data_IF_780018854016
#
_entry.id   IF_780018854016
#
_cell.length_a   1.000
_cell.length_b   1.000
_cell.length_c   1.000
_cell.angle_alpha   90.00
_cell.angle_beta   90.00
_cell.angle_gamma   90.00
#
_symmetry.space_group_name_H-M   'P 1'
#
loop_
_entity.id
_entity.type
_entity.pdbx_description
1 polymer ?
#
# COMPACT_ATOMS: atom_id res chain seq x y z
N UNK A 1 19.19 -38.70 45.58
CA UNK A 1 18.09 -37.97 44.94
C UNK A 1 18.40 -37.70 43.92
N UNK A 2 16.87 -37.54 42.85
CA UNK A 2 16.64 -37.25 41.21
C UNK A 2 16.43 -36.00 42.02
N UNK A 3 17.25 -34.58 40.76
CA UNK A 3 17.25 -33.56 40.17
C UNK A 3 16.28 -32.91 39.91
N UNK A 4 15.27 -32.03 39.95
CA UNK A 4 13.74 -32.06 39.39
C UNK A 4 14.46 -31.64 37.81
N UNK A 5 13.96 -32.00 37.00
CA UNK A 5 14.08 -31.79 35.28
C UNK A 5 13.44 -30.45 35.38
N UNK A 6 13.70 -29.77 35.08
CA UNK A 6 13.63 -28.55 34.95
C UNK A 6 12.70 -28.19 33.64
N UNK A 7 11.29 -27.80 33.75
CA UNK A 7 10.65 -28.48 32.38
C UNK A 7 10.32 -26.90 31.33
N UNK A 8 11.80 -26.40 31.28
CA UNK A 8 12.29 -25.08 30.54
C UNK A 8 11.15 -24.92 29.22
N UNK A 9 11.47 -25.96 28.10
CA UNK A 9 10.16 -25.49 27.43
C UNK A 9 8.87 -25.64 27.41
N UNK A 10 8.09 -26.11 28.55
CA UNK A 10 7.02 -25.62 28.91
C UNK A 10 6.71 -24.14 29.81
N UNK A 11 7.67 -23.88 30.36
CA UNK A 11 7.47 -22.31 30.46
C UNK A 11 8.11 -21.84 29.43
N UNK A 12 8.82 -21.81 28.30
CA UNK A 12 9.07 -20.80 27.27
C UNK A 12 7.24 -21.10 26.58
N UNK A 13 7.17 -22.07 26.39
CA UNK A 13 5.81 -22.23 25.48
C UNK A 13 4.34 -21.09 26.46
N UNK A 14 4.39 -21.40 27.42
CA UNK A 14 3.82 -20.60 28.25
C UNK A 14 4.00 -19.01 27.87
N UNK A 15 5.20 -18.91 28.53
CA UNK A 15 5.63 -17.08 28.05
C UNK A 15 5.23 -16.55 26.83
N UNK A 16 5.53 -17.48 25.62
CA UNK A 16 5.03 -17.36 24.03
C UNK A 16 3.75 -17.10 24.44
N UNK A 17 2.87 -17.67 24.72
CA UNK A 17 1.35 -17.67 24.81
C UNK A 17 1.17 -16.53 25.48
N UNK A 18 1.14 -16.26 26.52
CA UNK A 18 1.20 -14.78 27.50
C UNK A 18 1.36 -13.58 26.69
N UNK A 19 2.93 -13.69 25.50
CA UNK A 19 3.22 -12.38 24.61
C UNK A 19 2.24 -12.88 23.78
N UNK A 20 1.30 -14.07 23.06
CA UNK A 20 0.97 -13.49 22.17
C UNK A 20 -0.75 -12.84 22.47
N UNK A 21 -1.39 -13.47 23.58
CA UNK A 21 -2.27 -13.14 24.35
C UNK A 21 -2.33 -11.38 24.22
N UNK A 22 -1.05 -10.86 25.15
CA UNK A 22 -1.14 -9.31 25.29
C UNK A 22 -0.72 -8.56 24.63
N UNK A 23 0.48 -9.31 23.46
CA UNK A 23 0.31 -8.41 22.04
C UNK A 23 -1.16 -8.54 21.13
N UNK A 24 -2.14 -9.17 21.52
CA UNK A 24 -3.38 -9.00 20.91
C UNK A 24 -4.51 -8.49 21.59
N UNK A 25 -4.08 -7.77 23.27
CA UNK A 25 -4.56 -7.31 24.26
C UNK A 25 -5.17 -5.70 23.16
N UNK A 26 -6.52 -5.20 23.50
CA UNK A 26 -6.81 -3.95 23.31
C UNK A 26 -5.73 -2.77 23.33
N UNK A 27 -5.24 -2.89 24.62
CA UNK A 27 -4.23 -1.78 24.16
C UNK A 27 -3.09 -1.84 24.02
N UNK A 28 -2.75 -3.07 23.32
CA UNK A 28 -1.67 -3.02 22.17
C UNK A 28 -1.95 -2.96 21.08
N UNK A 29 -3.17 -3.06 20.81
CA UNK A 29 -3.55 -3.15 19.05
C UNK A 29 -4.07 -1.39 19.79
N UNK A 30 -4.57 -0.75 20.15
CA UNK A 30 -4.71 0.77 20.46
C UNK A 30 -2.84 1.23 20.07
N UNK A 31 -2.16 1.32 20.94
CA UNK A 31 -0.83 1.37 21.21
C UNK A 31 -0.23 1.46 19.87
N UNK A 32 -0.15 0.21 18.44
CA UNK A 32 0.05 -0.03 17.93
C UNK A 32 -0.80 1.25 16.46
N UNK A 33 -1.59 1.03 16.27
CA UNK A 33 -2.93 2.26 15.89
C UNK A 33 -1.56 3.67 15.85
N UNK A 34 -1.70 3.99 17.17
CA UNK A 34 -0.93 5.54 18.05
C UNK A 34 0.38 5.17 17.11
N UNK A 35 1.01 4.46 17.30
CA UNK A 35 2.63 4.36 16.70
C UNK A 35 2.55 4.55 15.30
N UNK A 36 1.70 3.55 15.00
CA UNK A 36 1.89 3.60 12.91
C UNK A 36 1.39 5.12 12.71
N UNK A 37 0.07 5.64 13.19
CA UNK A 37 -0.38 6.98 12.98
C UNK A 37 1.37 8.09 13.19
N UNK A 38 1.81 7.79 14.25
CA UNK A 38 2.95 8.68 14.00
C UNK A 38 4.12 8.56 12.75
N UNK A 39 3.80 7.48 12.90
CA UNK A 39 5.09 7.11 11.05
C UNK A 39 4.49 7.92 9.97
N UNK A 40 2.90 7.30 9.52
CA UNK A 40 2.07 8.05 8.47
C UNK A 40 2.25 9.94 8.75
N UNK A 41 2.49 10.54 10.09
CA UNK A 41 2.30 11.81 10.17
C UNK A 41 4.02 11.99 10.13
N UNK A 42 4.82 11.41 10.27
CA UNK A 42 6.41 11.77 9.68
C UNK A 42 6.29 11.69 8.29
N UNK A 43 5.69 10.90 7.33
CA UNK A 43 6.45 10.66 6.16
C UNK A 43 5.73 11.74 5.55
N UNK A 44 4.43 12.37 5.96
CA UNK A 44 3.69 12.91 5.38
C UNK A 44 4.08 14.78 5.51
N UNK A 45 4.77 14.87 6.91
CA UNK A 45 5.72 15.97 7.07
C UNK A 45 7.00 16.36 5.99
N UNK A 46 7.21 14.95 5.66
CA UNK A 46 8.72 14.94 5.02
C UNK A 46 8.16 15.07 2.71
N UNK A 47 7.10 14.58 2.64
CA UNK A 47 6.84 14.98 1.27
C UNK A 47 5.60 15.97 0.84
N UNK A 48 4.79 16.95 2.18
CA UNK A 48 3.65 17.58 2.06
C UNK A 48 2.83 17.48 0.98
N UNK A 49 2.68 16.26 0.87
CA UNK A 49 1.38 16.07 0.10
C UNK A 49 0.58 15.72 0.85
N UNK A 50 -1.40 15.85 0.44
CA UNK A 50 -2.45 15.77 0.58
C UNK A 50 -2.39 14.43 1.24
N UNK A 51 -2.66 13.89 2.45
CA UNK A 51 -2.77 12.44 3.01
C UNK A 51 -4.75 12.44 2.23
N UNK A 52 -4.32 11.05 1.89
CA UNK A 52 -5.61 10.13 0.88
C UNK A 52 -5.57 9.19 1.90
N UNK A 53 -7.24 8.35 2.55
CA UNK A 53 -6.98 7.43 3.21
C UNK A 53 -7.71 6.71 2.49
N UNK A 54 -6.63 4.87 2.40
CA UNK A 54 -7.51 4.39 1.47
C UNK A 54 -8.80 3.71 2.31
N UNK A 55 -9.84 3.96 2.24
CA UNK A 55 -10.92 3.43 2.85
C UNK A 55 -11.36 1.87 3.66
N UNK A 56 -10.25 0.75 3.03
CA UNK A 56 -10.20 -0.60 3.39
C UNK A 56 -9.36 -0.40 4.64
N UNK A 57 -8.03 -0.28 5.14
CA UNK A 57 -7.58 0.07 6.22
C UNK A 57 -6.89 0.98 6.38
N UNK A 58 -6.40 2.46 5.97
CA UNK A 58 -6.20 3.28 6.06
C UNK A 58 -6.64 4.69 6.46
N UNK A 59 -8.19 4.35 6.90
CA UNK A 59 -8.61 5.26 8.00
C UNK A 59 -8.77 5.20 9.52
N UNK A 60 -7.92 4.08 9.57
CA UNK A 60 -7.70 4.04 10.91
C UNK A 60 -5.97 4.65 11.60
N UNK A 61 -5.61 4.96 10.38
CA UNK A 61 -3.92 5.56 10.13
C UNK A 61 -3.82 7.44 9.72
N UNK A 62 -5.35 7.50 9.52
CA UNK A 62 -5.51 9.47 8.89
C UNK A 62 -5.97 9.73 9.71
N UNK A 63 -5.78 10.58 10.52
CA UNK A 63 -7.30 11.32 11.67
C UNK A 63 -7.74 12.46 10.38
N UNK A 64 -9.32 12.36 11.03
CA UNK A 64 -10.21 13.79 10.36
C UNK A 64 -9.79 14.94 9.94
N UNK A 65 -8.56 15.31 10.99
CA UNK A 65 -8.21 16.85 11.20
C UNK A 65 -6.69 16.89 10.23
N UNK A 66 -5.86 15.77 9.63
CA UNK A 66 -5.21 15.50 9.03
C UNK A 66 -5.22 15.01 7.13
N UNK A 67 -6.53 14.87 6.82
CA UNK A 67 -7.31 13.83 5.95
C UNK A 67 -7.52 14.98 4.95
N UNK A 68 -7.44 14.86 3.82
CA UNK A 68 -8.04 15.79 2.59
C UNK A 68 -9.71 14.93 2.34
N UNK A 69 -8.81 13.81 1.59
CA UNK A 69 -10.41 12.62 0.90
C UNK A 69 -9.88 11.56 1.33
N UNK A 70 -10.63 10.50 0.68
CA UNK A 70 -10.69 9.02 0.91
C UNK A 70 -10.82 8.67 -0.28
N UNK A 71 -9.57 7.41 -1.17
CA UNK A 71 -10.13 6.21 -2.17
C UNK A 71 -10.12 4.83 -1.94
N UNK A 72 -11.20 4.16 -2.67
CA UNK A 72 -10.96 3.25 -2.59
C UNK A 72 -9.86 2.08 -3.86
N UNK A 73 -9.01 1.83 -3.14
CA UNK A 73 -7.87 0.67 -3.97
C UNK A 73 -8.34 -0.43 -2.97
N UNK A 74 -8.89 -1.37 -4.08
CA UNK A 74 -8.96 -3.14 -2.71
C UNK A 74 -7.74 -3.97 -3.65
N UNK A 75 -7.44 -4.20 -2.58
CA UNK A 75 -6.19 -5.30 -2.88
C UNK A 75 -6.29 -6.45 -3.27
N UNK A 76 -7.44 -6.64 -3.70
CA UNK A 76 -8.18 -8.35 -4.85
C UNK A 76 -7.75 -8.09 -6.02
N UNK A 77 -7.69 -7.11 -6.34
CA UNK A 77 -7.91 -6.39 -7.83
C UNK A 77 -6.37 -6.39 -7.72
N UNK A 78 -5.41 -6.90 -7.28
CA UNK A 78 -3.64 -6.41 -7.23
C UNK A 78 -3.33 -7.74 -7.09
N UNK A 79 -4.18 -9.02 -6.65
CA UNK A 79 -3.84 -10.82 -6.24
C UNK A 79 -3.03 -11.37 -7.65
N UNK A 80 -2.04 -11.94 -7.34
CA UNK A 80 -1.28 -12.80 -8.40
C UNK A 80 -2.54 -13.54 -8.90
N UNK A 81 -2.08 -13.03 -10.54
CA UNK A 81 -3.15 -14.14 -11.43
C UNK A 81 -4.49 -14.07 -11.48
N UNK A 82 -4.91 -12.86 -11.00
CA UNK A 82 -6.16 -12.10 -10.61
C UNK A 82 -6.02 -10.50 -11.23
N UNK A 83 -5.02 -10.25 -11.61
CA UNK A 83 -4.94 -8.29 -11.41
C UNK A 83 -6.04 -8.01 -12.60
N UNK A 84 -6.89 -7.07 -12.36
CA UNK A 84 -7.64 -6.19 -12.90
C UNK A 84 -7.90 -5.10 -12.34
N UNK A 85 -8.61 -4.02 -13.52
CA UNK A 85 -8.82 -2.28 -13.46
C UNK A 85 -10.59 -2.29 -13.54
N UNK A 86 -10.91 -1.93 -11.95
CA UNK A 86 -12.36 -1.60 -11.96
C UNK A 86 -12.92 -0.48 -12.61
N UNK A 87 -13.76 -0.66 -12.96
CA UNK A 87 -14.37 0.45 -14.03
C UNK A 87 -15.32 1.16 -13.25
N UNK A 88 -16.28 0.56 -12.18
CA UNK A 88 -16.72 1.24 -11.13
C UNK A 88 -16.11 2.09 -9.81
N UNK A 89 -14.74 1.56 -9.53
CA UNK A 89 -13.48 2.10 -8.42
C UNK A 89 -12.48 2.46 -9.09
N UNK A 90 -12.76 3.87 -9.93
CA UNK A 90 -11.66 4.38 -10.65
C UNK A 90 -10.74 5.46 -9.66
N UNK A 91 -11.24 6.50 -8.62
CA UNK A 91 -10.53 6.98 -7.77
C UNK A 91 -10.38 8.25 -9.04
N UNK A 92 -11.38 8.54 -9.73
CA UNK A 92 -11.01 9.87 -10.63
C UNK A 92 -11.16 11.19 -9.98
N UNK A 93 -12.43 11.28 -8.65
CA UNK A 93 -11.98 12.39 -8.00
C UNK A 93 -11.22 13.03 -7.23
N UNK A 94 -9.68 11.97 -7.12
CA UNK A 94 -8.27 12.23 -6.57
C UNK A 94 -7.52 12.97 -7.56
N UNK A 95 -7.70 12.99 -8.91
CA UNK A 95 -7.44 13.87 -10.19
C UNK A 95 -7.09 15.31 -10.00
N UNK A 96 -8.19 15.69 -9.84
CA UNK A 96 -7.84 17.33 -9.01
C UNK A 96 -7.77 17.77 -8.47
N UNK A 97 -7.48 16.84 -7.18
CA UNK A 97 -6.45 17.19 -5.61
C UNK A 97 -5.11 16.64 -6.14
N UNK A 98 -4.42 15.82 -7.10
CA UNK A 98 -3.01 15.75 -7.65
C UNK A 98 -2.96 16.79 -8.42
N UNK A 99 -3.88 17.72 -9.92
CA UNK A 99 -3.19 18.60 -10.02
C UNK A 99 -3.02 19.69 -9.77
N UNK A 100 -3.73 19.90 -8.39
CA UNK A 100 -3.71 21.58 -7.70
C UNK A 100 -2.05 20.82 -6.72
N UNK A 101 -1.94 19.51 -5.82
CA UNK A 101 -1.09 19.72 -4.90
C UNK A 101 0.38 19.14 -5.71
N UNK A 102 -0.02 18.83 -7.34
CA UNK A 102 1.46 18.03 -7.28
C UNK A 102 1.93 16.91 -7.23
N UNK A 103 1.08 16.13 -6.40
CA UNK A 103 0.69 14.71 -6.08
C UNK A 103 -0.16 14.57 -4.41
N UNK A 104 -0.14 13.02 -4.29
CA UNK A 104 -0.67 12.34 -3.00
C UNK A 104 -0.09 11.55 -2.28
N UNK A 105 -0.03 11.65 -1.13
CA UNK A 105 -0.74 10.50 -0.09
C UNK A 105 -1.11 9.61 0.03
N UNK A 106 -1.13 8.22 0.01
CA UNK A 106 -2.27 7.23 0.09
C UNK A 106 -1.67 6.23 0.92
N UNK A 107 -2.21 6.09 1.75
CA UNK A 107 -2.14 5.30 2.99
C UNK A 107 -2.98 4.01 3.27
N UNK A 108 -2.68 3.20 3.27
CA UNK A 108 -3.07 1.81 3.86
C UNK A 108 -2.53 0.94 4.25
N UNK A 109 -2.53 -0.63 4.93
CA UNK A 109 -2.32 -1.22 5.85
C UNK A 109 -2.42 -2.64 5.08
N UNK A 110 -1.27 -3.69 5.30
CA UNK A 110 -1.43 -5.08 5.50
C UNK A 110 -1.64 -5.67 6.41
N UNK A 111 -1.87 -7.04 6.49
CA UNK A 111 -1.95 -8.04 7.54
C UNK A 111 -0.49 -9.05 7.67
N UNK A 112 -0.43 -9.39 8.43
CA UNK A 112 0.77 -10.08 9.18
C UNK A 112 1.81 -10.52 8.00
N UNK A 113 3.10 -10.45 7.72
CA UNK A 113 3.95 -10.78 6.55
C UNK A 113 4.01 -10.13 5.33
N UNK A 114 3.18 -9.67 5.03
CA UNK A 114 3.91 -8.58 3.78
C UNK A 114 4.25 -7.36 4.27
N UNK A 115 5.09 -6.55 3.51
CA UNK A 115 6.01 -5.33 3.45
C UNK A 115 4.66 -4.45 3.44
N UNK A 116 3.58 -4.47 1.83
CA UNK A 116 2.77 -3.63 1.81
C UNK A 116 1.80 -4.05 1.13
N UNK A 117 0.27 -3.52 1.33
CA UNK A 117 -0.86 -4.32 0.70
C UNK A 117 -0.44 -4.55 -1.10
N UNK A 118 -1.43 -5.80 -1.72
CA UNK A 118 -1.49 -5.69 -3.27
C UNK A 118 -2.31 -4.11 -3.67
N UNK A 119 -3.10 -3.51 -3.10
CA UNK A 119 -3.35 -2.52 -3.11
C UNK A 119 -2.59 -1.32 -3.47
N UNK A 120 -1.19 -1.54 -2.83
CA UNK A 120 -0.73 0.00 -2.72
C UNK A 120 1.03 -0.58 -3.78
N UNK A 121 1.48 -2.34 -3.63
CA UNK A 121 2.05 -2.42 -4.63
C UNK A 121 1.79 -2.71 -6.16
N UNK A 122 0.58 -3.08 -6.42
CA UNK A 122 -0.13 -3.45 -7.68
C UNK A 122 -1.00 -2.43 -8.33
N UNK A 123 -2.17 -2.43 -7.14
CA UNK A 123 -3.52 -2.20 -7.99
C UNK A 123 -3.34 -0.56 -7.98
N UNK A 124 -2.48 0.27 -7.40
CA UNK A 124 -2.34 2.09 -7.71
C UNK A 124 -1.48 2.07 -8.67
N UNK A 125 -0.33 0.98 -8.91
CA UNK A 125 0.19 1.06 -9.91
C UNK A 125 -0.34 0.82 -11.66
N UNK A 126 -1.35 -0.30 -11.69
CA UNK A 126 -1.74 -0.90 -12.37
C UNK A 126 -2.66 0.74 -13.03
N UNK A 127 -3.33 1.24 -11.73
CA UNK A 127 -3.95 2.41 -11.96
C UNK A 127 -3.12 3.79 -12.95
N UNK A 128 -2.26 3.89 -12.11
CA UNK A 128 -1.70 4.84 -12.60
C UNK A 128 -1.17 4.79 -14.03
N UNK A 129 -1.06 3.50 -14.41
CA UNK A 129 -0.39 3.04 -16.07
C UNK A 129 -1.35 2.78 -16.84
N UNK A 130 -2.36 2.57 -16.30
CA UNK A 130 -3.85 2.77 -17.20
C UNK A 130 -4.44 3.93 -17.48
N UNK A 131 -4.21 5.08 -16.72
CA UNK A 131 -4.59 6.67 -16.47
C UNK A 131 -3.33 7.01 -17.71
N UNK A 132 -1.95 7.21 -17.49
CA UNK A 132 -0.95 7.55 -18.48
C UNK A 132 -1.31 6.73 -19.32
N UNK A 133 -1.45 5.64 -19.75
CA UNK A 133 -1.65 4.80 -21.43
C UNK A 133 -2.97 5.03 -22.00
N UNK A 134 -3.97 6.12 -21.27
CA UNK A 134 -4.96 6.79 -22.15
C UNK A 134 -5.01 7.94 -21.87
N UNK A 135 -4.36 8.68 -21.49
CA UNK A 135 -3.63 10.12 -21.23
C UNK A 135 -2.67 10.57 -22.56
N UNK A 136 -1.52 9.87 -22.33
CA UNK A 136 -0.32 10.11 -22.96
C UNK A 136 0.25 9.28 -23.73
N UNK A 137 -1.04 7.59 -23.66
CA UNK A 137 -0.48 7.01 -25.27
C UNK A 137 0.15 5.72 -24.25
N UNK A 138 0.43 4.86 -25.77
CA UNK A 138 1.39 3.55 -25.59
C UNK A 138 2.92 4.17 -24.84
N UNK A 139 3.29 3.21 -23.59
CA UNK A 139 4.58 3.44 -23.30
C UNK A 139 4.71 2.81 -22.20
N UNK A 140 5.99 2.83 -21.36
CA UNK A 140 6.48 1.43 -20.04
C UNK A 140 5.97 2.86 -18.88
N UNK A 141 4.76 3.06 -18.43
CA UNK A 141 3.97 3.04 -17.24
C UNK A 141 3.49 2.55 -16.40
N UNK A 142 4.22 1.46 -16.53
CA UNK A 142 3.88 0.33 -14.96
C UNK A 142 5.44 0.51 -13.82
N UNK A 143 4.82 0.90 -12.80
CA UNK A 143 6.08 1.25 -11.74
C UNK A 143 5.60 0.22 -10.77
N UNK A 144 5.86 -1.23 -10.63
CA UNK A 144 6.08 -1.96 -8.90
C UNK A 144 7.23 -2.00 -8.65
N UNK A 145 7.08 -2.09 -7.19
CA UNK A 145 8.34 -1.80 -6.20
C UNK A 145 8.70 -3.36 -5.89
N UNK A 146 9.97 -3.45 -6.55
CA UNK A 146 10.42 -4.52 -7.06
C UNK A 146 11.14 -5.87 -5.71
N UNK A 147 11.03 -4.84 -4.43
CA UNK A 147 11.16 -5.68 -3.57
C UNK A 147 9.70 -6.55 -3.14
N UNK A 148 8.94 -6.25 -3.71
CA UNK A 148 7.97 -7.02 -3.37
C UNK A 148 7.12 -7.39 -4.49
N UNK A 149 7.38 -6.80 -5.61
CA UNK A 149 6.96 -7.49 -6.68
C UNK A 149 7.73 -8.12 -7.82
N UNK A 150 7.62 -9.41 -8.14
CA UNK A 150 8.93 -10.00 -9.18
C UNK A 150 8.72 -9.45 -10.12
N UNK A 151 9.91 -9.40 -11.07
CA UNK A 151 10.01 -9.24 -12.45
C UNK A 151 8.71 -9.83 -13.65
N UNK A 152 8.40 -11.30 -13.16
CA UNK A 152 7.69 -12.14 -14.50
C UNK A 152 6.81 -11.67 -13.24
N UNK A 153 6.02 -11.18 -12.16
CA UNK A 153 4.71 -10.53 -11.82
C UNK A 153 4.24 -9.53 -13.29
N UNK A 154 5.53 -8.27 -12.65
CA UNK A 154 5.25 -7.42 -13.87
C UNK A 154 5.80 -7.16 -14.30
N UNK A 155 6.08 -8.10 -15.61
CA UNK A 155 5.56 -8.72 -16.65
C UNK A 155 4.29 -9.05 -16.93
N UNK A 156 3.76 -10.16 -16.35
CA UNK A 156 2.32 -10.49 -16.30
C UNK A 156 1.58 -9.72 -16.03
N UNK A 157 1.45 -8.64 -15.05
CA UNK A 157 0.66 -7.18 -15.40
C UNK A 157 0.59 -6.16 -16.49
N UNK A 158 1.99 -6.03 -17.14
CA UNK A 158 2.06 -5.44 -18.09
C UNK A 158 1.79 -5.51 -19.34
N UNK A 159 1.76 -6.98 -19.27
CA UNK A 159 0.43 -7.66 -20.87
C UNK A 159 -0.80 -7.58 -20.77
N UNK A 160 -1.31 -7.33 -19.34
CA UNK A 160 -2.68 -6.73 -19.35
C UNK A 160 -3.26 -5.41 -19.55
N UNK A 161 -1.95 -4.54 -19.27
CA UNK A 161 -2.65 -2.95 -19.25
C UNK A 161 -2.98 -2.66 -20.46
N UNK A 162 -2.91 -3.46 -22.11
CA UNK A 162 -3.31 -2.67 -23.69
C UNK A 162 -5.32 -2.83 -23.33
N UNK A 163 -5.63 -4.10 -22.28
CA UNK A 163 -6.99 -4.53 -22.44
C UNK A 163 -7.39 -3.67 -21.67
N UNK A 164 -7.19 -3.50 -20.22
CA UNK A 164 -7.68 -2.19 -19.24
C UNK A 164 -8.14 -1.29 -20.16
N UNK A 165 -6.83 -0.69 -20.71
CA UNK A 165 -7.15 0.89 -21.73
C UNK A 165 -7.80 0.99 -22.95
N UNK A 166 -8.06 -0.31 -23.47
CA UNK A 166 -9.42 -0.49 -24.10
C UNK A 166 -10.68 -0.48 -23.79
N UNK A 167 -10.70 -1.10 -22.72
CA UNK A 167 -12.24 -1.22 -21.86
C UNK A 167 -12.36 0.31 -21.57
N UNK A 168 -11.39 1.17 -20.60
CA UNK A 168 -11.62 2.58 -19.89
C UNK A 168 -12.15 3.59 -21.41
N UNK A 169 -11.24 3.59 -22.72
CA UNK A 169 -11.83 4.20 -23.33
C UNK A 169 -13.46 4.12 -24.30
N UNK A 170 -13.38 2.68 -24.66
CA UNK A 170 -15.01 1.86 -24.60
C UNK A 170 -16.01 2.84 -23.99
N UNK A 171 -15.63 2.77 -22.42
CA UNK A 171 -16.33 3.40 -21.97
C UNK A 171 -16.64 5.30 -21.71
N UNK A 172 -15.94 5.47 -22.02
CA UNK A 172 -15.36 7.05 -22.13
C UNK A 172 -15.19 7.61 -20.72
N UNK A 173 -14.59 6.88 -20.12
CA UNK A 173 -14.65 7.01 -18.44
C UNK A 173 -13.53 8.24 -18.55
N UNK A 174 -12.52 8.46 -18.89
CA UNK A 174 -11.23 9.73 -18.65
C UNK A 174 -12.08 11.00 -19.64
N UNK A 175 -12.86 11.01 -20.16
CA UNK A 175 -13.23 12.18 -21.15
C UNK A 175 -13.08 13.26 -20.31
N UNK A 176 -12.69 14.10 -20.47
CA UNK A 176 -12.87 15.90 -19.79
C UNK A 176 -11.20 15.92 -18.73
N UNK A 177 -11.06 14.53 -18.30
CA UNK A 177 -9.89 15.05 -17.51
C UNK A 177 -8.40 15.27 -18.39
N UNK A 178 -7.11 16.18 -18.06
CA UNK A 178 -6.30 16.79 -18.66
C UNK A 178 -5.25 16.42 -17.76
N UNK A 179 -3.99 15.77 -17.48
CA UNK A 179 -3.19 15.63 -16.84
C UNK A 179 -1.89 16.14 -18.04
N UNK A 180 -1.38 17.22 -17.23
CA UNK A 180 0.41 17.69 -17.81
C UNK A 180 1.44 16.99 -17.56
N UNK A 181 1.61 16.14 -16.22
CA UNK A 181 2.41 14.93 -16.35
C UNK A 181 1.75 13.81 -16.01
N UNK A 182 3.01 12.70 -15.52
CA UNK A 182 2.57 11.51 -15.69
C UNK A 182 2.45 11.08 -14.28
N UNK A 183 1.42 9.84 -13.68
CA UNK A 183 1.40 9.71 -12.32
C UNK A 183 2.21 8.57 -12.32
N UNK A 184 3.25 8.85 -11.24
CA UNK A 184 4.16 7.91 -10.96
C UNK A 184 4.25 7.70 -9.49
N UNK A 185 4.02 6.23 -8.83
CA UNK A 185 3.95 5.69 -7.69
C UNK A 185 5.44 5.40 -7.11
N UNK A 186 4.90 6.07 -5.64
CA UNK A 186 6.28 5.69 -5.14
C UNK A 186 6.05 5.07 -3.63
N UNK A 187 6.77 4.31 -2.92
CA UNK A 187 6.47 3.60 -1.61
C UNK A 187 7.37 3.63 -0.23
N UNK A 188 6.78 4.08 0.54
CA UNK A 188 7.15 3.92 2.04
C UNK A 188 6.47 3.06 2.96
N UNK A 189 7.16 2.52 3.71
CA UNK A 189 6.78 1.57 4.67
C UNK A 189 8.21 1.75 6.52
N UNK A 190 7.91 1.34 6.93
CA UNK A 190 8.47 1.13 8.61
C UNK A 190 9.62 0.42 8.56
N UNK A 191 10.75 1.17 8.07
CA UNK A 191 11.83 0.36 8.12
C UNK A 191 12.67 0.83 6.83
N UNK A 192 11.94 1.71 5.62
CA UNK A 192 12.51 2.03 4.84
C UNK A 192 13.68 3.44 4.84
N UNK A 193 14.66 3.91 4.28
CA UNK A 193 14.77 5.12 4.46
C UNK A 193 13.66 5.97 3.19
N UNK A 194 13.42 6.83 4.09
CA UNK A 194 12.75 8.02 3.42
C UNK A 194 13.74 8.81 2.08
N UNK A 195 13.06 8.98 1.37
CA UNK A 195 13.74 9.72 0.03
C UNK A 195 13.02 10.97 -0.20
N UNK A 196 13.26 12.16 0.58
CA UNK A 196 12.06 13.00 0.24
C UNK A 196 12.40 13.78 -1.25
N UNK A 197 13.51 13.81 -1.90
CA UNK A 197 13.63 14.23 -3.18
C UNK A 197 13.02 13.71 -4.18
N UNK A 198 11.98 14.27 -4.17
CA UNK A 198 10.78 13.72 -5.23
C UNK A 198 10.55 14.43 -6.68
N UNK A 199 10.29 14.01 -7.87
CA UNK A 199 10.24 14.05 -8.70
C UNK A 199 9.24 15.78 -9.12
N UNK A 200 10.03 16.47 -9.48
CA UNK A 200 9.09 17.73 -9.60
C UNK A 200 8.23 17.94 -11.17
N UNK A 201 8.80 17.06 -12.00
CA UNK A 201 8.36 16.68 -13.19
C UNK A 201 7.56 15.67 -13.37
N UNK A 202 6.73 15.16 -12.76
CA UNK A 202 5.40 13.58 -12.38
C UNK A 202 4.54 14.39 -11.29
N UNK A 203 3.40 13.74 -11.55
CA UNK A 203 2.56 13.43 -10.21
C UNK A 203 2.93 12.53 -9.20
N UNK A 204 3.31 12.69 -7.91
CA UNK A 204 3.60 11.64 -6.97
C UNK A 204 2.67 11.19 -6.63
N UNK A 205 3.05 9.72 -6.66
CA UNK A 205 1.65 8.80 -5.88
C UNK A 205 2.25 8.45 -4.56
N UNK A 206 2.20 8.58 -3.69
CA UNK A 206 3.15 8.03 -2.67
C UNK A 206 2.39 7.46 -1.50
N UNK A 207 2.85 6.10 -1.96
CA UNK A 207 1.74 5.19 -1.23
C UNK A 207 2.03 4.42 0.28
N UNK A 208 2.01 4.56 1.15
CA UNK A 208 2.45 4.24 2.77
C UNK A 208 1.54 2.74 3.34
N UNK A 209 2.68 1.88 3.27
CA UNK A 209 2.01 1.28 4.41
C UNK A 209 2.40 1.46 5.66
N UNK A 210 0.77 1.66 6.20
CA UNK A 210 1.39 2.10 8.12
C UNK A 210 1.96 0.95 8.80
N UNK A 211 1.16 0.04 8.77
CA UNK A 211 1.75 -1.46 9.78
C UNK A 211 3.24 -1.54 9.46
N UNK A 212 4.14 -1.59 10.82
CA UNK A 212 5.37 -2.59 10.23
C UNK A 212 5.01 -4.60 9.71
N UNK A 213 6.18 -4.65 9.44
CA UNK A 213 6.23 -5.86 8.67
C UNK A 213 6.27 -7.11 10.49
N UNK A 214 5.38 -7.91 10.58
CA UNK A 214 5.72 -9.01 11.73
C UNK A 214 5.97 -9.78 10.91
N UNK A 215 7.38 -10.79 11.19
CA UNK A 215 7.88 -11.89 10.92
C UNK A 215 6.65 -12.67 11.63
N UNK A 216 6.22 -13.80 10.25
CA UNK A 216 5.28 -15.09 10.97
C UNK A 216 6.49 -16.41 11.41
N UNK A 217 6.42 -16.44 12.29
CA UNK A 217 7.32 -17.90 12.82
C UNK A 217 6.51 -18.62 12.92
N UNK A 218 6.57 -19.29 11.95
CA UNK A 218 6.58 -20.75 11.73
C UNK A 218 6.86 -21.50 12.45
N UNK A 219 5.92 -22.56 13.23
CA UNK A 219 6.58 -23.41 14.08
C UNK A 219 7.42 -24.27 13.45
N UNK A 220 8.48 -24.59 13.60
CA UNK A 220 9.21 -25.57 13.07
C UNK A 220 8.30 -27.03 13.28
N UNK A 221 8.31 -27.64 11.82
CA UNK A 221 7.93 -28.95 11.96
C UNK A 221 8.77 -29.53 11.94
N UNK A 222 9.67 -30.11 12.99
CA UNK A 222 10.77 -31.09 13.13
C UNK A 222 9.96 -32.32 12.71
N UNK A 223 10.13 -32.79 11.33
CA UNK A 223 10.39 -34.40 11.05
C UNK A 223 11.13 -35.20 11.91
#
# INVERSE_FOLDING_TARGET
MQQPIFNINNDINEINKDLKKSSLSLKNRLQSIVHDQYFVRTVHRSLSYPLIANERCGLWYVPLNDRLDTCYFKSTDGHTNVWSFSLRRLNLHLLPIILEHGGVVIVDSTRRGKLMPDALSKTIPIWCAVLNSVIFGTGDWLRTPSSMVSKSEHNSIEKLIPSFVASVKQMKLLEGFKLDKPLIPSWYYPGASLNSNLDESVYNICCISASRKVDVHKPNLTS
#
